data_IF_633069827759
#
_entry.id   IF_633069827759
#
_cell.length_a   1.000
_cell.length_b   1.000
_cell.length_c   1.000
_cell.angle_alpha   90.00
_cell.angle_beta   90.00
_cell.angle_gamma   90.00
#
_symmetry.space_group_name_H-M   'P 1'
#
loop_
_entity.id
_entity.type
_entity.pdbx_description
1 polymer ?
#
# COMPACT_ATOMS: atom_id res chain seq x y z
N UNK A 1 -7.52 -15.90 11.96
CA UNK A 1 -7.61 -14.57 13.17
C UNK A 1 -6.29 -13.44 13.04
N UNK A 2 -5.21 -14.69 12.31
CA UNK A 2 -3.49 -14.48 11.87
C UNK A 2 -3.83 -12.61 11.30
N UNK A 3 -4.81 -12.32 10.43
CA UNK A 3 -4.65 -10.97 9.26
C UNK A 3 -5.44 -10.29 10.40
N UNK A 4 -6.11 -10.62 11.39
CA UNK A 4 -6.46 -9.61 12.25
C UNK A 4 -5.50 -8.99 13.37
N UNK A 5 -4.60 -9.74 13.52
CA UNK A 5 -3.37 -9.61 14.40
C UNK A 5 -2.37 -9.09 13.19
N UNK A 6 -2.22 -9.07 12.16
CA UNK A 6 -1.13 -8.51 10.82
C UNK A 6 -1.68 -6.90 11.17
N UNK A 7 -3.35 -6.75 11.78
CA UNK A 7 -3.62 -5.19 10.82
C UNK A 7 -3.47 -4.79 11.95
N UNK A 8 -3.91 -5.77 13.49
CA UNK A 8 -3.47 -4.66 14.90
C UNK A 8 -1.68 -4.65 15.32
N UNK A 9 -0.64 -5.21 14.39
CA UNK A 9 0.20 -4.58 15.06
C UNK A 9 0.78 -4.04 13.67
N UNK A 10 0.39 -3.74 12.69
CA UNK A 10 0.51 -2.60 11.47
C UNK A 10 -0.05 -0.94 12.12
N UNK A 11 -0.99 -1.43 13.03
CA UNK A 11 -1.22 -0.24 13.48
C UNK A 11 -0.05 1.00 14.59
N UNK A 12 -0.04 -0.72 14.97
CA UNK A 12 1.28 -0.13 16.86
C UNK A 12 2.45 0.02 15.67
N UNK A 13 2.67 -0.46 14.76
CA UNK A 13 4.14 -0.13 14.20
C UNK A 13 5.02 -1.26 14.62
N UNK A 14 4.74 -2.29 15.31
CA UNK A 14 5.44 -3.30 16.02
C UNK A 14 6.48 -4.42 14.87
N UNK A 15 7.52 -3.80 14.23
CA UNK A 15 7.66 -4.47 12.99
C UNK A 15 8.00 -6.15 13.14
N UNK A 16 8.78 -6.82 14.71
CA UNK A 16 9.04 -8.02 15.02
C UNK A 16 7.80 -9.06 14.84
N UNK A 17 7.13 -8.54 15.49
CA UNK A 17 5.52 -9.37 15.47
C UNK A 17 5.13 -9.21 14.07
N UNK A 18 4.96 -8.41 13.12
CA UNK A 18 4.67 -8.18 11.54
C UNK A 18 5.78 -9.49 10.82
N UNK A 19 6.95 -9.29 11.39
CA UNK A 19 7.72 -9.97 10.86
C UNK A 19 7.67 -11.40 10.80
N UNK A 20 7.48 -11.81 12.43
CA UNK A 20 6.93 -13.28 12.42
C UNK A 20 5.88 -13.66 12.06
N UNK A 21 4.84 -12.65 11.86
CA UNK A 21 3.76 -13.38 11.29
C UNK A 21 3.98 -13.76 9.84
N UNK A 22 4.34 -12.70 8.96
CA UNK A 22 5.00 -12.78 7.38
C UNK A 22 6.12 -14.10 7.57
N UNK A 23 6.86 -14.40 8.04
CA UNK A 23 7.68 -15.36 7.65
C UNK A 23 7.70 -16.98 8.32
N UNK A 24 6.94 -16.77 9.63
CA UNK A 24 7.06 -17.54 10.04
C UNK A 24 5.84 -18.63 10.17
N UNK A 25 4.67 -17.78 9.44
CA UNK A 25 2.79 -18.07 9.48
C UNK A 25 2.78 -18.07 8.08
N UNK A 26 3.60 -17.76 7.60
CA UNK A 26 3.46 -17.35 5.71
C UNK A 26 2.02 -16.83 5.64
N UNK A 27 1.79 -15.53 6.24
CA UNK A 27 0.53 -14.72 6.19
C UNK A 27 0.20 -13.93 4.96
N UNK A 28 -0.78 -14.34 4.61
CA UNK A 28 -0.33 -12.77 3.27
C UNK A 28 -0.17 -11.49 3.58
N UNK A 29 0.30 -10.97 3.25
CA UNK A 29 0.27 -9.25 3.29
C UNK A 29 -0.36 -8.10 2.34
N UNK A 30 -0.84 -9.08 1.64
CA UNK A 30 -1.94 -8.30 0.77
C UNK A 30 -3.98 -8.46 1.42
N UNK A 31 -3.92 -9.18 2.04
CA UNK A 31 -5.26 -9.52 2.72
C UNK A 31 -5.75 -8.17 3.08
N UNK A 32 -7.15 -8.37 2.97
CA UNK A 32 -8.22 -6.94 3.29
C UNK A 32 -8.91 -7.24 4.11
N UNK A 33 -9.19 -6.25 4.79
CA UNK A 33 -10.19 -6.13 6.01
C UNK A 33 -11.50 -5.42 5.20
N UNK A 34 -12.43 -5.87 5.89
CA UNK A 34 -14.23 -5.69 6.27
C UNK A 34 -14.08 -4.21 5.35
N UNK A 35 -13.04 -3.20 5.38
CA UNK A 35 -13.49 -1.25 5.22
C UNK A 35 -12.28 -2.03 3.51
N UNK A 36 -11.95 -3.06 3.01
CA UNK A 36 -10.78 -2.76 1.68
C UNK A 36 -9.68 -2.63 2.04
N UNK A 37 -9.33 -2.31 3.01
CA UNK A 37 -7.92 -2.10 3.47
C UNK A 37 -6.50 -2.82 3.70
N UNK A 38 -5.48 -2.70 3.04
CA UNK A 38 -4.29 -3.18 3.24
C UNK A 38 -3.14 -3.00 4.67
N UNK A 39 -2.60 -4.26 4.98
CA UNK A 39 -1.96 -3.75 6.06
C UNK A 39 -1.09 -2.80 5.66
N UNK A 40 -0.29 -2.62 4.84
CA UNK A 40 0.39 -1.60 3.57
C UNK A 40 -0.21 0.12 4.23
N UNK A 41 -1.34 0.18 3.78
CA UNK A 41 -2.50 1.28 4.02
C UNK A 41 -2.31 1.67 5.29
N UNK A 42 -2.32 0.73 6.69
CA UNK A 42 -2.30 0.98 8.23
C UNK A 42 -0.78 1.39 8.45
N UNK A 43 0.24 1.05 8.28
CA UNK A 43 1.40 1.12 7.79
C UNK A 43 1.63 2.95 7.45
N UNK A 44 1.53 3.11 6.12
CA UNK A 44 1.33 4.32 5.76
C UNK A 44 0.53 5.42 6.69
N UNK A 45 -0.66 5.13 7.37
CA UNK A 45 -1.43 5.94 8.08
C UNK A 45 -1.02 6.30 9.56
N UNK A 46 -0.15 5.40 9.90
CA UNK A 46 0.36 5.29 11.36
C UNK A 46 1.85 6.20 11.15
N UNK A 47 2.11 6.05 10.41
CA UNK A 47 3.43 6.98 10.04
C UNK A 47 4.71 5.92 9.93
N UNK A 48 4.48 4.79 10.37
CA UNK A 48 5.69 3.51 10.56
C UNK A 48 6.39 3.43 9.19
N UNK A 49 7.55 4.37 9.24
CA UNK A 49 8.26 4.17 7.78
C UNK A 49 9.32 2.83 7.79
N UNK A 50 9.86 2.19 9.12
CA UNK A 50 10.29 1.03 8.44
C UNK A 50 9.64 -0.40 8.75
N UNK A 51 8.15 -0.31 9.03
CA UNK A 51 7.45 -1.11 9.03
C UNK A 51 6.96 -1.05 7.13
N UNK A 52 6.66 -0.13 6.63
CA UNK A 52 6.59 0.37 5.67
C UNK A 52 7.58 -0.20 4.76
N UNK A 53 8.66 0.20 4.46
CA UNK A 53 9.84 -0.15 3.93
C UNK A 53 9.57 -1.80 3.90
N UNK A 54 9.10 -2.54 5.06
CA UNK A 54 9.49 -4.11 5.04
C UNK A 54 8.63 -4.59 4.31
N UNK A 55 7.15 -3.89 4.60
CA UNK A 55 6.18 -4.70 3.63
C UNK A 55 6.16 -4.84 1.96
N UNK A 56 6.91 -3.13 1.70
CA UNK A 56 7.10 -3.10 0.49
C UNK A 56 8.37 -4.36 -0.18
N UNK A 57 9.16 -4.60 0.51
CA UNK A 57 10.39 -5.54 0.42
C UNK A 57 10.04 -6.63 0.56
N UNK A 58 8.66 -7.14 1.23
CA UNK A 58 7.69 -8.57 1.24
C UNK A 58 7.28 -8.89 -0.13
N UNK A 59 6.74 -8.08 -0.65
CA UNK A 59 5.88 -7.55 -1.97
C UNK A 59 4.74 -7.11 -1.86
N UNK A 60 4.29 -6.50 -0.60
CA UNK A 60 2.56 -5.69 -0.46
C UNK A 60 2.60 -4.68 -1.78
N UNK A 61 1.23 -5.25 -2.60
CA UNK A 61 0.96 -4.62 -3.64
C UNK A 61 0.24 -3.05 -3.01
N UNK A 62 1.11 -2.13 -4.22
CA UNK A 62 0.28 -0.61 -3.87
C UNK A 62 0.35 -0.02 -5.26
N UNK A 63 -0.35 -0.62 -6.49
CA UNK A 63 0.00 -0.35 -7.60
C UNK A 63 -0.57 1.03 -7.91
N UNK A 64 0.27 2.29 -8.66
CA UNK A 64 -0.07 3.06 -9.17
C UNK A 64 -1.25 3.18 -9.60
N UNK A 65 -2.13 4.57 -9.91
CA UNK A 65 -3.85 4.30 -9.94
C UNK A 65 -4.75 3.39 -9.73
N UNK A 66 -4.45 2.83 -8.65
CA UNK A 66 -5.67 2.33 -8.16
C UNK A 66 -5.90 2.67 -6.89
N UNK A 67 -7.48 2.47 -6.80
CA UNK A 67 -8.05 3.02 -5.05
C UNK A 67 -6.70 2.88 -4.23
N UNK A 68 -6.55 1.82 -3.98
CA UNK A 68 -5.24 1.46 -2.84
C UNK A 68 -4.20 1.74 -2.52
N UNK A 69 -3.32 2.16 -4.06
CA UNK A 69 -2.11 3.38 -3.71
C UNK A 69 -2.37 4.76 -4.02
N UNK A 70 -3.35 5.37 -4.18
CA UNK A 70 -3.86 6.83 -3.98
C UNK A 70 -4.43 7.01 -2.31
N UNK A 71 -4.80 5.82 -1.78
CA UNK A 71 -5.33 5.91 -0.49
C UNK A 71 -3.98 5.41 0.58
N UNK A 72 -2.94 4.67 -0.06
CA UNK A 72 -1.90 4.88 0.82
C UNK A 72 -0.95 6.17 0.62
N UNK A 73 -0.79 6.82 -0.43
CA UNK A 73 -0.12 8.59 -0.80
C UNK A 73 -0.74 9.01 0.16
N UNK A 74 -2.57 9.62 0.03
CA UNK A 74 -3.26 10.12 0.73
C UNK A 74 -3.17 9.94 2.19
N UNK A 75 -2.84 8.44 2.78
CA UNK A 75 -3.36 8.00 3.95
C UNK A 75 -1.69 8.49 4.52
N UNK A 76 -1.17 8.36 4.28
CA UNK A 76 0.41 8.67 4.25
C UNK A 76 0.99 9.99 5.18
N UNK A 77 1.36 9.59 6.74
CA UNK A 77 1.26 10.59 8.03
C UNK A 77 2.84 11.44 7.65
N UNK A 78 3.59 11.15 6.87
CA UNK A 78 4.85 11.25 6.66
C UNK A 78 5.81 11.87 5.20
N UNK A 79 6.35 12.76 4.87
CA UNK A 79 6.44 13.16 3.71
C UNK A 79 7.68 11.83 3.27
N UNK A 80 8.43 11.84 3.97
CA UNK A 80 9.50 10.16 3.61
C UNK A 80 8.82 9.35 3.32
N UNK A 81 7.59 8.51 3.82
CA UNK A 81 6.25 7.75 3.49
C UNK A 81 6.18 7.67 2.21
N UNK A 82 5.47 8.65 1.51
CA UNK A 82 5.59 9.64 0.34
C UNK A 82 6.50 9.50 -0.72
N UNK A 83 7.71 9.78 -0.12
CA UNK A 83 8.56 9.73 -0.73
C UNK A 83 8.82 8.47 -1.33
N UNK A 84 8.49 7.28 -0.31
CA UNK A 84 9.28 5.98 -0.58
C UNK A 84 8.12 5.29 -1.77
N UNK A 85 6.67 5.47 -1.34
CA UNK A 85 5.62 5.63 -2.01
C UNK A 85 5.98 5.67 -3.54
N UNK A 86 5.89 7.44 -3.88
CA UNK A 86 6.58 7.28 -5.17
C UNK A 86 7.66 6.70 -6.02
N UNK A 87 8.78 7.05 -4.66
CA UNK A 87 10.30 6.07 -5.81
C UNK A 87 9.84 4.53 -5.82
N UNK A 88 9.11 3.75 -5.65
CA UNK A 88 8.76 2.36 -6.03
C UNK A 88 7.43 2.20 -7.06
N UNK A 89 7.93 3.83 -7.88
CA UNK A 89 6.52 3.33 -8.84
C UNK A 89 5.38 3.01 -9.13
N UNK A 90 4.61 4.03 -7.60
CA UNK A 90 3.54 3.54 -7.07
C UNK A 90 2.43 4.57 -7.46
N UNK A 91 3.13 5.73 -8.19
CA UNK A 91 1.98 6.74 -8.63
C UNK A 91 2.84 7.71 -9.92
N UNK A 92 2.64 7.45 -11.34
CA UNK A 92 3.32 7.93 -12.58
C UNK A 92 2.63 9.77 -11.66
N UNK A 93 3.91 10.82 -11.62
CA UNK A 93 3.21 12.46 -11.00
C UNK A 93 2.84 12.67 -12.84
N UNK A 94 2.55 12.07 -13.87
CA UNK A 94 1.47 12.54 -14.69
C UNK A 94 0.11 12.22 -14.40
N UNK A 95 -0.47 13.20 -13.79
CA UNK A 95 -2.21 13.33 -13.58
C UNK A 95 -2.64 12.45 -14.87
N UNK A 96 -2.89 10.92 -15.03
CA UNK A 96 -3.68 10.34 -15.86
C UNK A 96 -4.53 11.47 -15.96
N UNK A 97 -5.07 12.22 -16.55
CA UNK A 97 -6.22 12.12 -17.40
C UNK A 97 -6.70 11.29 -17.73
N UNK A 98 -7.92 10.43 -17.22
CA UNK A 98 -8.53 9.43 -17.65
C UNK A 98 -8.92 8.92 -19.34
N UNK A 99 -7.86 8.76 -19.70
CA UNK A 99 -7.66 8.50 -21.18
C UNK A 99 -8.39 7.27 -21.72
N UNK A 100 -9.07 6.77 -21.07
CA UNK A 100 -10.31 5.64 -21.53
C UNK A 100 -11.09 7.02 -22.88
N UNK A 101 -12.11 7.78 -22.10
CA UNK A 101 -12.08 9.10 -23.54
C UNK A 101 -11.35 9.10 -24.76
N UNK A 102 -9.90 9.49 -24.43
CA UNK A 102 -9.32 10.01 -25.32
C UNK A 102 -8.72 8.65 -26.53
N UNK A 103 -8.61 7.33 -25.75
CA UNK A 103 -8.13 5.91 -26.35
C UNK A 103 -9.40 5.42 -26.98
N UNK A 104 -10.45 5.94 -26.57
CA UNK A 104 -12.36 5.55 -27.17
C UNK A 104 -12.18 6.68 -28.37
N UNK A 105 -11.99 7.87 -28.65
CA UNK A 105 -11.76 8.71 -29.44
C UNK A 105 -10.75 8.15 -30.66
N UNK A 106 -9.73 7.78 -30.54
CA UNK A 106 -8.14 7.26 -31.29
C UNK A 106 -8.59 5.64 -31.89
N UNK A 107 -9.63 5.05 -31.21
CA UNK A 107 -9.96 4.01 -32.21
C UNK A 107 -11.41 3.99 -33.46
N UNK A 108 -11.66 5.43 -33.18
CA UNK A 108 -12.65 5.21 -33.93
C UNK A 108 -12.58 6.48 -34.97
N UNK A 109 -11.15 6.95 -35.37
CA UNK A 109 -10.71 7.43 -36.41
C UNK A 109 -9.63 6.94 -37.05
#
# INVERSE_FOLDING_TARGET
MDSLELFRQCKKGNIEEVRYLVEQRDVDVNVRDIWDSTPLYYACLCGHLQLVEYLIGVGAHCEANTFDGERCLYGALTDSIRKILTQHNLVTTHTIRRDAYEEFLRRQF
#
